data_IF_479754534785
#
_entry.id   IF_479754534785
#
_cell.length_a   1.000
_cell.length_b   1.000
_cell.length_c   1.000
_cell.angle_alpha   90.00
_cell.angle_beta   90.00
_cell.angle_gamma   90.00
#
_symmetry.space_group_name_H-M   'P 1'
#
loop_
_entity.id
_entity.type
_entity.pdbx_description
1 polymer ?
#
# COMPACT_ATOMS: atom_id res chain seq x y z
N UNK A 1 -21.29 6.62 2.87
CA UNK A 1 -20.11 8.00 3.26
C UNK A 1 -18.90 7.85 2.10
N UNK A 2 -18.43 8.73 1.53
CA UNK A 2 -17.69 8.83 1.08
C UNK A 2 -16.33 9.09 1.66
N UNK A 3 -15.01 8.16 1.17
CA UNK A 3 -13.78 8.28 1.72
C UNK A 3 -12.83 8.37 0.71
N UNK A 4 -12.20 9.72 0.30
CA UNK A 4 -11.51 10.01 -0.38
C UNK A 4 -10.15 9.48 -0.19
N UNK A 5 -9.95 8.66 -1.50
CA UNK A 5 -8.04 8.14 -1.63
C UNK A 5 -7.30 8.76 -2.06
N UNK A 6 -6.33 9.17 -1.52
CA UNK A 6 -5.42 10.20 -1.90
C UNK A 6 -3.92 9.43 -2.61
N UNK A 7 -4.43 8.94 -3.76
CA UNK A 7 -3.93 8.27 -4.82
C UNK A 7 -4.07 8.27 -5.63
N UNK A 8 -3.42 8.66 -6.85
CA UNK A 8 -3.41 8.50 -8.46
C UNK A 8 -3.35 6.91 -9.15
N UNK A 9 -3.12 6.26 -8.37
CA UNK A 9 -2.25 4.49 -8.49
C UNK A 9 -3.72 3.87 -8.76
N UNK A 10 -4.43 3.76 -10.23
CA UNK A 10 -5.48 2.79 -10.03
C UNK A 10 -5.56 1.28 -9.22
N UNK A 11 -4.60 0.71 -9.37
CA UNK A 11 -4.36 -0.58 -9.04
C UNK A 11 -4.72 -0.18 -7.45
N UNK A 12 -4.27 0.31 -6.42
CA UNK A 12 -4.58 1.17 -5.08
C UNK A 12 -5.95 0.88 -5.01
N UNK A 13 -6.62 2.31 -5.69
CA UNK A 13 -8.02 2.25 -5.78
C UNK A 13 -8.97 1.32 -5.87
N UNK A 14 -8.64 -0.03 -6.91
CA UNK A 14 -9.15 -1.19 -7.04
C UNK A 14 -9.40 -1.87 -5.58
N UNK A 15 -8.13 -2.07 -5.46
CA UNK A 15 -8.08 -2.70 -4.05
C UNK A 15 -8.55 -2.47 -2.81
N UNK A 16 -8.55 -1.16 -2.74
CA UNK A 16 -9.22 -0.60 -1.98
C UNK A 16 -10.76 -0.58 -2.23
N UNK A 17 -11.41 -0.38 -3.06
CA UNK A 17 -12.45 -1.05 -3.41
C UNK A 17 -13.34 -2.08 -3.54
N UNK A 18 -11.92 -3.31 -3.36
CA UNK A 18 -12.98 -4.33 -2.79
C UNK A 18 -12.72 -4.57 -1.51
N UNK A 19 -11.86 -3.89 -0.62
CA UNK A 19 -11.75 -4.03 0.80
C UNK A 19 -12.65 -3.73 1.29
N UNK A 20 -13.56 -2.33 1.05
CA UNK A 20 -14.46 -1.92 1.62
C UNK A 20 -15.61 -2.22 0.97
N UNK A 21 -15.93 -2.78 0.10
CA UNK A 21 -16.98 -3.81 -0.11
C UNK A 21 -16.88 -5.10 0.58
N UNK A 22 -16.36 -5.46 0.64
CA UNK A 22 -16.02 -6.65 1.48
C UNK A 22 -16.22 -6.45 3.22
N UNK A 23 -15.77 -5.49 3.47
CA UNK A 23 -16.37 -5.23 4.99
C UNK A 23 -17.15 -4.76 5.34
N UNK A 24 -18.07 -4.65 4.50
CA UNK A 24 -19.87 -4.15 5.33
C UNK A 24 -19.42 -2.80 5.77
N UNK A 25 -18.46 -2.13 6.08
CA UNK A 25 -18.66 -0.71 6.20
C UNK A 25 -19.12 0.59 5.28
N UNK A 26 -19.87 1.21 5.90
CA UNK A 26 -20.77 2.12 5.32
C UNK A 26 -19.70 3.69 4.11
N UNK A 27 -18.36 3.31 3.61
CA UNK A 27 -17.35 3.52 3.32
C UNK A 27 -17.94 3.65 1.75
N UNK A 28 -17.95 4.51 0.70
CA UNK A 28 -17.68 3.99 -0.67
C UNK A 28 -16.15 4.99 -1.00
N UNK A 29 -15.49 3.70 -1.29
CA UNK A 29 -14.10 4.46 -1.86
C UNK A 29 -13.78 5.60 -3.22
N UNK A 30 -13.62 6.53 -3.04
CA UNK A 30 -13.52 7.40 -3.87
C UNK A 30 -12.37 8.09 -4.38
N UNK A 31 -11.72 7.81 -5.50
CA UNK A 31 -10.19 8.48 -6.13
C UNK A 31 -10.27 9.44 -6.35
N UNK A 32 -9.13 9.77 -5.70
CA UNK A 32 -8.94 11.64 -5.56
C UNK A 32 -8.90 11.99 -7.27
N UNK A 33 -9.04 11.30 -8.38
CA UNK A 33 -8.97 11.91 -9.84
C UNK A 33 -10.53 11.91 -9.61
N UNK A 34 -11.61 11.63 -9.34
CA UNK A 34 -13.41 12.31 -9.22
C UNK A 34 -13.23 13.38 -8.31
N UNK A 35 -12.22 13.58 -7.55
CA UNK A 35 -12.58 15.17 -6.95
C UNK A 35 -11.48 16.27 -7.28
N UNK A 36 -10.70 16.47 -8.76
CA UNK A 36 -10.01 16.98 -9.11
C UNK A 36 -8.42 17.09 -9.13
N UNK A 37 -7.91 15.55 -8.74
CA UNK A 37 -7.00 14.79 -8.75
C UNK A 37 -6.24 14.61 -7.29
N UNK A 38 -5.20 14.17 -7.33
CA UNK A 38 -4.04 14.33 -6.16
C UNK A 38 -3.21 15.55 -6.99
N UNK A 39 -3.04 16.46 -5.52
CA UNK A 39 -1.95 17.36 -5.30
C UNK A 39 -0.80 17.13 -5.31
N UNK A 40 0.14 18.02 -5.94
CA UNK A 40 1.56 17.55 -6.01
C UNK A 40 1.93 17.55 -4.52
N UNK A 41 2.78 15.92 -4.33
CA UNK A 41 3.26 15.66 -2.90
C UNK A 41 5.06 15.20 -2.79
N UNK A 42 5.77 15.78 -2.35
CA UNK A 42 6.92 15.19 -1.88
C UNK A 42 7.02 14.26 -0.78
N UNK A 43 7.19 12.82 -1.33
CA UNK A 43 7.10 11.74 -0.39
C UNK A 43 8.65 11.69 -0.03
N UNK A 44 8.99 12.76 0.91
CA UNK A 44 10.51 13.20 1.55
C UNK A 44 10.95 12.54 3.41
N UNK A 45 9.58 12.58 3.76
CA UNK A 45 9.87 12.20 5.10
C UNK A 45 10.31 10.53 5.85
N UNK A 46 11.14 10.50 5.14
CA UNK A 46 11.98 9.13 5.11
C UNK A 46 11.30 8.17 5.88
N UNK A 47 9.60 7.71 6.10
CA UNK A 47 9.01 7.13 6.49
C UNK A 47 7.19 6.66 6.02
N UNK A 48 7.45 5.40 5.65
CA UNK A 48 5.65 4.85 5.44
C UNK A 48 4.26 5.69 5.71
N UNK A 49 4.36 6.44 7.43
CA UNK A 49 3.76 6.73 7.80
C UNK A 49 3.47 8.35 7.72
N UNK A 50 4.72 8.99 7.78
CA UNK A 50 5.04 10.47 7.31
C UNK A 50 4.73 10.71 5.96
N UNK A 51 4.76 9.82 5.31
CA UNK A 51 4.87 9.84 3.82
C UNK A 51 3.01 9.88 3.21
N UNK A 52 2.87 8.65 4.04
CA UNK A 52 0.92 8.32 4.51
C UNK A 52 0.44 10.17 4.79
N UNK A 53 0.75 10.33 5.66
CA UNK A 53 0.12 11.61 6.67
C UNK A 53 -0.03 12.53 5.52
N UNK A 54 1.40 12.85 4.77
CA UNK A 54 1.45 14.29 3.85
C UNK A 54 0.20 14.13 2.91
N UNK A 55 0.32 12.55 2.50
CA UNK A 55 -0.79 12.57 1.42
C UNK A 55 -2.24 12.76 1.93
N UNK A 56 -2.76 12.65 3.12
CA UNK A 56 -4.13 12.65 3.57
C UNK A 56 -4.11 13.95 3.91
N UNK A 57 -3.33 15.05 4.10
CA UNK A 57 -3.62 16.15 4.75
C UNK A 57 -3.70 17.14 3.05
N UNK A 58 -2.49 16.48 2.20
CA UNK A 58 -2.61 17.54 0.56
C UNK A 58 -4.03 17.35 0.44
N UNK A 59 -4.41 16.21 0.37
CA UNK A 59 -6.06 15.90 -0.66
C UNK A 59 -6.93 16.75 0.04
N UNK A 60 -6.43 16.33 2.04
CA UNK A 60 -7.63 16.91 2.98
C UNK A 60 -7.82 18.67 2.24
N UNK A 61 -6.68 19.08 1.47
CA UNK A 61 -7.05 20.87 1.84
C UNK A 61 -7.56 20.92 0.47
N UNK A 62 -7.98 19.98 -0.35
CA UNK A 62 -8.27 20.52 -1.35
C UNK A 62 -9.67 20.47 -1.57
N UNK A 63 -10.72 19.25 -0.62
CA UNK A 63 -11.85 19.23 -0.23
C UNK A 63 -12.60 19.89 0.65
N UNK A 64 -14.04 19.80 0.72
CA UNK A 64 -14.73 20.13 1.56
C UNK A 64 -14.11 19.98 3.27
N UNK A 65 -14.43 20.77 4.17
CA UNK A 65 -14.01 20.85 5.46
C UNK A 65 -14.41 19.37 6.27
N UNK A 66 -15.98 18.92 5.87
CA UNK A 66 -16.16 17.48 6.43
C UNK A 66 -16.14 16.05 5.66
N UNK A 67 -14.52 16.13 4.75
CA UNK A 67 -14.80 15.40 4.04
C UNK A 67 -13.89 14.38 4.89
N UNK A 68 -13.96 12.93 4.50
CA UNK A 68 -12.95 11.71 5.03
C UNK A 68 -12.29 11.69 3.74
N UNK A 69 -10.63 10.91 4.67
CA UNK A 69 -9.85 11.04 3.73
C UNK A 69 -8.64 9.74 3.77
N UNK A 70 -8.37 9.31 3.40
CA UNK A 70 -7.31 8.26 3.38
C UNK A 70 -6.27 7.93 2.67
N UNK A 71 -5.17 8.05 2.63
CA UNK A 71 -4.08 8.13 2.32
C UNK A 71 -3.21 6.72 2.43
N UNK A 72 -2.84 5.81 1.66
CA UNK A 72 -1.43 4.87 1.75
C UNK A 72 -0.86 5.30 1.37
N UNK A 73 0.48 4.63 2.46
CA UNK A 73 2.19 4.90 1.89
C UNK A 73 2.41 3.13 2.36
N UNK A 74 3.35 2.69 1.06
CA UNK A 74 3.53 0.91 0.61
C UNK A 74 4.66 0.92 0.70
N UNK A 75 5.46 -0.42 0.44
CA UNK A 75 6.69 -0.60 0.27
C UNK A 75 7.17 -2.07 0.50
N UNK A 76 8.12 -2.34 -0.28
CA UNK A 76 8.68 -3.56 -0.30
C UNK A 76 9.73 -3.10 0.63
N UNK A 77 10.04 -3.46 1.65
CA UNK A 77 11.31 -4.11 2.38
C UNK A 77 12.47 -5.55 2.25
N UNK A 78 13.86 -5.36 1.48
CA UNK A 78 14.46 -6.32 1.58
C UNK A 78 15.81 -6.50 2.28
N UNK A 79 15.74 -7.75 2.98
CA UNK A 79 16.41 -7.94 4.29
C UNK A 79 18.32 -7.85 3.70
N UNK A 80 18.24 -8.38 2.02
CA UNK A 80 19.74 -8.10 1.84
C UNK A 80 19.86 -7.06 1.65
N UNK A 81 19.10 -5.78 1.00
CA UNK A 81 19.22 -4.66 0.99
C UNK A 81 19.05 -3.42 1.46
N UNK A 82 19.52 -3.60 2.94
CA UNK A 82 19.41 -2.97 4.14
C UNK A 82 17.90 -2.30 4.06
N UNK A 83 17.11 -2.75 4.15
CA UNK A 83 15.57 -2.58 3.93
C UNK A 83 15.10 -1.83 2.47
N UNK A 84 15.99 -1.74 1.50
CA UNK A 84 15.57 -1.16 0.15
C UNK A 84 14.76 -1.89 -0.33
N UNK A 85 13.86 -1.74 -1.67
CA UNK A 85 13.44 0.06 -2.03
C UNK A 85 12.92 0.76 -0.65
N UNK A 86 12.40 -0.12 0.52
CA UNK A 86 11.58 0.52 1.22
C UNK A 86 10.26 1.80 0.73
N UNK A 87 10.76 3.09 1.38
CA UNK A 87 9.48 4.46 0.72
C UNK A 87 9.86 4.39 -0.78
N UNK A 88 11.00 4.17 -0.90
CA UNK A 88 11.61 4.37 -2.17
C UNK A 88 10.80 3.30 -3.25
N UNK A 89 9.96 2.93 -2.93
CA UNK A 89 10.00 1.74 -3.96
C UNK A 89 8.74 1.76 -5.10
N UNK A 90 8.17 2.73 -5.40
CA UNK A 90 7.49 3.53 -6.30
C UNK A 90 8.66 4.10 -7.11
N UNK A 91 9.40 4.54 -6.80
CA UNK A 91 10.27 5.54 -7.89
C UNK A 91 12.25 4.79 -7.85
N UNK A 92 12.16 3.58 -7.60
CA UNK A 92 13.39 2.57 -7.52
C UNK A 92 13.86 2.45 -8.49
N UNK A 93 13.87 2.81 -9.74
CA UNK A 93 14.38 2.58 -10.76
C UNK A 93 14.49 3.73 -11.26
N UNK A 94 13.79 5.28 -11.21
CA UNK A 94 13.77 6.49 -11.30
C UNK A 94 12.46 7.16 -10.73
N UNK A 95 12.71 8.55 -11.40
CA UNK A 95 11.16 9.46 -10.76
C UNK A 95 9.92 8.55 -11.89
N UNK A 96 10.26 8.27 -12.99
CA UNK A 96 9.16 7.78 -13.56
C UNK A 96 7.93 7.29 -12.96
N UNK A 97 8.14 6.50 -12.07
CA UNK A 97 7.65 4.94 -10.73
C UNK A 97 7.13 4.03 -11.82
N UNK A 98 8.05 3.81 -13.16
CA UNK A 98 7.66 2.28 -14.12
C UNK A 98 7.99 1.06 -13.31
N UNK A 99 6.59 0.79 -12.86
CA UNK A 99 7.02 -0.98 -12.25
C UNK A 99 7.69 -2.24 -12.56
N UNK A 100 7.86 -2.26 -13.72
CA UNK A 100 8.67 -2.90 -14.73
C UNK A 100 9.77 -2.61 -14.70
N UNK A 101 10.80 -1.20 -14.68
CA UNK A 101 11.77 -0.82 -14.62
C UNK A 101 12.29 -1.54 -12.93
N UNK A 102 11.26 -0.90 -11.66
CA UNK A 102 11.72 -1.35 -10.33
C UNK A 102 11.29 -2.71 -10.26
N UNK A 103 10.89 -3.57 -10.72
CA UNK A 103 11.24 -4.96 -11.01
C UNK A 103 12.34 -5.61 -11.48
N UNK A 104 12.51 -4.96 -12.81
CA UNK A 104 13.96 -5.53 -13.28
C UNK A 104 14.94 -4.95 -12.34
N UNK A 105 15.21 -4.07 -11.96
CA UNK A 105 16.14 -3.13 -11.09
C UNK A 105 16.43 -4.01 -10.00
N UNK A 106 15.54 -4.79 -9.60
CA UNK A 106 15.41 -5.85 -7.94
C UNK A 106 15.74 -6.89 -8.68
N UNK A 107 15.58 -7.42 -9.32
CA UNK A 107 16.32 -8.96 -9.83
C UNK A 107 17.44 -8.98 -9.95
N UNK A 108 17.62 -7.68 -10.82
CA UNK A 108 19.55 -7.65 -10.93
C UNK A 108 20.13 -7.38 -9.42
N UNK A 109 19.63 -6.64 -8.75
CA UNK A 109 20.16 -6.32 -7.09
C UNK A 109 20.52 -7.68 -6.35
N UNK A 110 19.16 -8.44 -6.39
CA UNK A 110 19.28 -9.98 -5.78
C UNK A 110 20.24 -10.84 -6.61
N UNK A 111 20.65 -10.34 -8.05
CA UNK A 111 21.64 -11.64 -8.69
C UNK A 111 22.82 -12.26 -7.05
N UNK A 112 22.70 -13.23 -7.24
CA UNK A 112 24.11 -13.88 -6.61
C UNK A 112 24.02 -14.00 -4.75
N UNK A 113 22.34 -13.09 -4.83
CA UNK A 113 22.02 -13.54 -2.77
C UNK A 113 21.39 -14.79 -2.81
N UNK A 114 22.05 -15.85 -2.30
CA UNK A 114 21.73 -17.03 -1.82
C UNK A 114 20.25 -17.28 -1.00
N UNK A 115 19.65 -18.33 -1.60
CA UNK A 115 17.91 -18.56 -1.17
C UNK A 115 17.37 -17.84 0.32
N UNK A 116 18.35 -18.48 1.61
CA UNK A 116 18.50 -18.48 2.63
C UNK A 116 18.59 -16.77 3.17
N UNK A 117 19.04 -15.94 2.17
CA UNK A 117 19.14 -14.84 2.63
C UNK A 117 18.13 -13.98 1.49
N UNK A 118 17.48 -13.96 1.16
CA UNK A 118 16.25 -13.56 0.21
C UNK A 118 14.98 -12.84 1.57
N UNK A 119 15.11 -12.77 2.51
CA UNK A 119 14.01 -12.08 3.22
C UNK A 119 13.64 -11.00 2.74
N UNK A 120 12.29 -10.96 2.88
CA UNK A 120 11.56 -9.89 2.51
C UNK A 120 10.32 -9.53 3.14
N UNK A 121 9.53 -8.41 3.50
CA UNK A 121 8.62 -8.16 3.98
C UNK A 121 7.77 -7.18 3.26
N UNK A 122 6.69 -6.75 3.14
CA UNK A 122 5.60 -5.20 2.36
C UNK A 122 5.64 -4.69 3.54
N UNK A 123 5.13 -3.48 3.73
CA UNK A 123 4.53 -2.93 4.71
C UNK A 123 3.74 -1.89 3.81
N UNK A 124 2.42 -1.47 4.34
CA UNK A 124 1.46 -0.85 4.30
C UNK A 124 0.71 -0.02 5.61
N UNK A 125 1.08 1.59 5.37
CA UNK A 125 0.74 2.39 6.30
C UNK A 125 -0.58 3.31 5.75
N UNK A 126 -1.70 3.01 6.31
CA UNK A 126 -2.75 3.84 5.96
C UNK A 126 -2.70 5.19 6.88
N UNK A 127 -3.22 6.47 6.51
CA UNK A 127 -3.30 7.86 7.12
C UNK A 127 -4.99 8.51 6.97
N UNK A 128 -5.53 7.86 8.12
CA UNK A 128 -7.07 8.11 7.98
C UNK A 128 -7.33 9.82 8.27
N UNK A 129 -8.00 10.43 7.84
CA UNK A 129 -8.22 11.88 8.43
C UNK A 129 -9.64 11.83 8.00
N UNK A 130 -10.44 12.00 9.42
CA UNK A 130 -12.23 12.36 9.85
C UNK A 130 -12.49 13.65 9.49
N UNK A 131 -13.81 13.92 9.32
CA UNK A 131 -14.35 15.03 9.02
C UNK A 131 -14.47 16.03 10.24
N UNK A 132 -13.96 15.65 10.92
CA UNK A 132 -13.43 16.93 11.87
C UNK A 132 -11.67 17.29 12.36
N UNK A 133 -11.23 16.78 11.52
CA UNK A 133 -9.58 16.67 10.62
C UNK A 133 -8.81 15.90 11.78
N UNK A 134 -9.08 15.27 12.60
CA UNK A 134 -8.27 14.03 13.19
C UNK A 134 -7.99 13.36 12.36
N UNK A 135 -6.88 12.48 12.62
CA UNK A 135 -5.88 11.82 12.16
C UNK A 135 -5.61 10.43 12.79
N UNK A 136 -5.23 9.50 12.25
CA UNK A 136 -5.39 7.61 12.72
C UNK A 136 -4.41 7.18 11.61
N UNK A 137 -3.40 5.85 12.02
CA UNK A 137 -3.31 6.06 11.47
C UNK A 137 -2.23 4.00 11.49
N UNK A 138 -3.04 2.95 10.61
CA UNK A 138 -3.29 1.80 10.76
C UNK A 138 -1.76 0.88 9.62
N UNK A 139 -1.12 0.39 10.09
CA UNK A 139 0.05 -0.31 9.94
C UNK A 139 -0.40 -2.13 9.69
N UNK A 140 0.23 -2.51 8.21
CA UNK A 140 0.00 -3.98 8.06
C UNK A 140 1.07 -3.82 7.33
N UNK A 141 1.98 -5.50 7.70
CA UNK A 141 2.73 -6.05 6.95
C UNK A 141 2.88 -7.19 6.95
N UNK A 142 3.29 -7.70 5.85
CA UNK A 142 3.41 -9.14 5.61
C UNK A 142 5.08 -9.64 4.97
N UNK A 143 5.31 -10.53 6.09
CA UNK A 143 6.73 -11.18 5.77
C UNK A 143 6.82 -12.47 4.68
N UNK A 144 8.01 -12.99 3.84
CA UNK A 144 7.81 -13.41 3.20
C UNK A 144 9.38 -13.64 2.66
N UNK A 145 9.56 -13.65 1.30
CA UNK A 145 10.61 -13.93 0.21
C UNK A 145 10.51 -13.69 -0.98
N UNK A 146 12.27 -13.50 -1.86
CA UNK A 146 11.83 -13.41 -3.36
C UNK A 146 12.31 -14.22 -4.06
N UNK A 147 11.42 -14.53 -4.81
CA UNK A 147 12.14 -15.53 -5.81
C UNK A 147 13.50 -14.91 -6.69
N UNK A 148 14.08 -15.90 -7.40
CA UNK A 148 15.30 -15.49 -8.18
C UNK A 148 14.33 -14.96 -9.45
N UNK A 149 13.12 -15.42 -9.94
CA UNK A 149 12.69 -14.74 -11.29
C UNK A 149 11.20 -14.71 -10.85
N UNK A 150 10.92 -13.46 -11.56
CA UNK A 150 9.09 -13.29 -11.35
C UNK A 150 8.57 -14.27 -12.15
N UNK A 151 7.22 -14.44 -10.96
CA UNK A 151 6.36 -15.60 -11.66
C UNK A 151 5.02 -14.78 -11.62
N UNK A 152 4.12 -15.44 -12.40
CA UNK A 152 2.20 -14.82 -12.29
C UNK A 152 2.45 -13.63 -13.08
N UNK A 153 1.13 -13.26 -13.28
CA UNK A 153 0.83 -11.77 -14.06
C UNK A 153 -0.57 -10.96 -13.28
N UNK A 154 -1.05 -11.44 -12.57
CA UNK A 154 -1.72 -10.79 -11.26
C UNK A 154 -0.93 -9.83 -10.77
N UNK A 155 -1.70 -8.85 -10.31
CA UNK A 155 -1.30 -7.68 -9.30
C UNK A 155 -0.73 -6.88 -9.96
N UNK A 156 0.77 -6.07 -9.10
CA UNK A 156 1.38 -4.99 -9.53
C UNK A 156 2.68 -4.56 -8.80
N UNK A 157 4.15 -3.84 -9.31
CA UNK A 157 5.03 -3.85 -8.83
C UNK A 157 6.00 -5.06 -8.34
N UNK A 158 6.69 -5.21 -7.32
CA UNK A 158 7.06 -6.67 -6.49
C UNK A 158 6.11 -8.04 -6.81
N UNK A 159 4.46 -7.97 -7.00
CA UNK A 159 4.15 -8.77 -6.69
C UNK A 159 4.25 -10.41 -7.40
N UNK A 160 5.22 -10.05 -8.70
CA UNK A 160 5.52 -11.22 -9.20
C UNK A 160 6.95 -12.30 -8.77
N UNK A 161 7.70 -11.13 -7.70
CA UNK A 161 8.65 -11.95 -7.01
C UNK A 161 8.60 -12.09 -5.92
N UNK A 162 7.66 -11.90 -4.89
CA UNK A 162 7.13 -11.89 -3.50
C UNK A 162 6.24 -13.29 -3.12
N UNK A 163 6.75 -14.18 -2.56
CA UNK A 163 6.35 -15.04 -1.68
C UNK A 163 5.90 -14.70 -0.51
N UNK A 164 4.59 -15.09 0.32
CA UNK A 164 4.73 -14.73 1.40
C UNK A 164 4.74 -16.13 2.35
N UNK A 165 4.93 -15.80 3.54
CA UNK A 165 5.07 -17.11 4.95
C UNK A 165 4.40 -18.04 4.56
N UNK A 166 4.68 -19.04 4.44
CA UNK A 166 3.38 -20.29 4.56
C UNK A 166 3.13 -20.82 3.21
N UNK A 167 3.21 -19.94 2.29
CA UNK A 167 2.49 -19.95 0.54
C UNK A 167 3.85 -20.26 -0.22
N UNK A 168 3.41 -21.01 -1.02
CA UNK A 168 4.34 -21.57 -2.38
C UNK A 168 4.50 -20.63 -3.22
N UNK A 169 3.19 -19.80 -3.75
CA UNK A 169 2.60 -18.88 -4.76
C UNK A 169 3.11 -17.47 -4.78
N UNK A 170 3.83 -16.86 -5.69
CA UNK A 170 4.02 -15.45 -5.55
C UNK A 170 2.60 -14.57 -5.12
N UNK A 171 2.86 -13.35 -4.72
CA UNK A 171 1.11 -12.71 -4.76
C UNK A 171 0.71 -12.18 -5.82
N UNK A 172 1.54 -12.42 -7.21
CA UNK A 172 0.82 -12.66 -8.68
C UNK A 172 0.32 -13.70 -9.30
N UNK A 173 0.63 -15.10 -8.59
CA UNK A 173 -0.28 -16.33 -8.80
C UNK A 173 -1.94 -16.01 -8.11
N UNK A 174 -1.64 -15.46 -6.60
CA UNK A 174 -2.53 -15.83 -5.73
C UNK A 174 -4.02 -15.10 -6.61
N UNK A 175 -5.46 -15.43 -6.20
CA UNK A 175 -6.51 -14.54 -6.49
C UNK A 175 -6.68 -13.31 -5.56
N UNK A 176 -7.25 -12.25 -5.96
CA UNK A 176 -7.20 -11.48 -5.73
C UNK A 176 -8.11 -10.96 -4.33
N UNK A 177 -9.32 -12.29 -3.70
CA UNK A 177 -9.89 -12.59 -2.38
C UNK A 177 -8.44 -13.26 -1.54
N UNK A 178 -7.78 -13.84 -2.10
CA UNK A 178 -6.69 -15.05 -1.39
C UNK A 178 -5.37 -14.01 -0.91
N UNK A 179 -4.96 -13.03 -1.60
CA UNK A 179 -3.96 -11.75 -1.50
C UNK A 179 -4.68 -10.55 -0.61
N UNK A 180 -5.51 -10.30 -0.98
CA UNK A 180 -6.47 -9.58 0.23
C UNK A 180 -6.52 -10.18 1.84
N UNK A 181 -6.72 -11.11 1.84
CA UNK A 181 -6.51 -11.45 3.00
C UNK A 181 -5.54 -11.83 3.92
N UNK A 182 -4.15 -11.86 2.80
CA UNK A 182 -2.98 -12.08 4.21
C UNK A 182 -2.33 -10.89 3.77
N UNK A 183 -2.31 -9.85 2.50
CA UNK A 183 -1.61 -8.98 2.11
C UNK A 183 -1.58 -7.54 3.46
N UNK A 184 -0.11 -7.16 3.21
CA UNK A 184 0.12 -5.71 3.83
C UNK A 184 -0.95 -4.68 3.80
N UNK A 185 -2.09 -4.98 3.12
CA UNK A 185 -2.57 -3.68 2.82
C UNK A 185 -3.89 -4.42 3.13
N UNK A 186 -4.57 -5.61 2.92
CA UNK A 186 -5.76 -6.05 3.35
C UNK A 186 -5.30 -6.29 5.20
N UNK A 187 -4.38 -6.74 5.59
CA UNK A 187 -3.89 -5.96 7.00
C UNK A 187 -3.45 -4.65 7.50
N UNK A 188 -3.29 -3.92 6.92
CA UNK A 188 -3.26 -2.57 7.21
C UNK A 188 -5.25 -2.03 7.41
N UNK A 189 -5.95 -2.44 6.49
CA UNK A 189 -6.99 -2.21 6.33
C UNK A 189 -8.04 -2.63 7.42
N UNK A 190 -8.06 -4.58 7.60
CA UNK A 190 -8.41 -5.18 8.72
C UNK A 190 -8.66 -4.50 10.14
N UNK A 191 -6.93 -3.52 10.35
CA UNK A 191 -6.72 -3.00 11.45
C UNK A 191 -7.86 -1.92 11.37
N UNK A 192 -7.85 -1.19 10.30
CA UNK A 192 -8.89 0.35 10.29
C UNK A 192 -10.55 -0.29 10.47
N UNK A 193 -11.16 -1.20 10.01
CA UNK A 193 -12.29 -1.36 10.37
C UNK A 193 -12.36 -2.41 11.52
N UNK A 194 -11.45 -2.63 12.04
CA UNK A 194 -11.44 -3.43 13.81
C UNK A 194 -11.63 -2.12 14.35
N UNK A 195 -10.46 -0.96 14.28
CA UNK A 195 -10.89 0.22 15.20
C UNK A 195 -12.38 1.12 14.90
N UNK A 196 -13.03 1.04 13.48
CA UNK A 196 -14.08 1.68 12.87
C UNK A 196 -15.56 0.49 14.04
N UNK A 197 -15.25 -0.35 13.92
CA UNK A 197 -16.00 -1.25 14.84
C UNK A 197 -16.38 -1.31 16.48
N UNK A 198 -14.86 -0.70 16.19
CA UNK A 198 -14.59 -0.92 18.05
C UNK A 198 -15.10 1.13 18.73
N UNK A 199 -16.04 1.84 17.52
CA UNK A 199 -16.43 2.83 17.43
C UNK A 199 -15.95 4.10 17.17
N UNK A 200 -14.90 3.36 16.67
CA UNK A 200 -13.73 4.91 15.79
C UNK A 200 -13.98 6.12 16.42
N UNK A 201 -14.32 7.53 15.36
CA UNK A 201 -13.52 8.36 16.09
C UNK A 201 -15.03 9.05 17.00
N UNK A 202 -15.68 8.09 17.33
CA UNK A 202 -16.85 8.40 18.47
C UNK A 202 -16.25 7.73 19.82
N UNK A 203 -16.10 6.99 19.93
CA UNK A 203 -15.22 5.98 21.06
C UNK A 203 -14.34 6.33 21.73
#
# INVERSE_FOLDING_TARGET
>A
MRLHLASANAHKVAEFGALAAGAGLPFEVVSARETGGMPPVEEDTGTFAGNAAKKARALRATLPADSWVLADDSGLCVDALDGHPGVESAYYAGPQGDSAANLRKLVGAMRGVPAGRRGAHFVCVLALIDRRGREWVFEGRCDGHLRDDPVGGAGFGYDPLFVPDGHAQTFAELDEPAKNAISHRGRAWARLVAWWRAGGPEG
#
